data_IF_492800390095
#
_entry.id   IF_492800390095
#
_cell.length_a   1.000
_cell.length_b   1.000
_cell.length_c   1.000
_cell.angle_alpha   90.00
_cell.angle_beta   90.00
_cell.angle_gamma   90.00
#
_symmetry.space_group_name_H-M   'P 1'
#
loop_
_entity.id
_entity.type
_entity.pdbx_description
1 polymer ?
#
# COMPACT_ATOMS: atom_id res chain seq x y z
N UNK A 1 -8.77 22.16 7.29
CA UNK A 1 -7.10 21.81 6.22
C UNK A 1 -6.85 23.14 5.59
N UNK A 2 -6.16 24.12 6.93
CA UNK A 2 -5.56 25.15 6.57
C UNK A 2 -4.97 24.92 5.72
N UNK A 3 -5.04 25.76 4.40
CA UNK A 3 -3.51 25.82 3.67
C UNK A 3 -2.91 26.57 3.94
N UNK A 4 -1.56 26.28 4.26
CA UNK A 4 -0.35 26.34 4.63
C UNK A 4 -0.25 27.93 3.73
N UNK A 5 -0.53 29.36 3.78
CA UNK A 5 -0.01 30.36 3.11
C UNK A 5 1.50 30.16 2.36
N UNK A 6 1.51 30.24 0.78
CA UNK A 6 3.08 30.61 0.49
C UNK A 6 2.77 31.96 0.87
N UNK A 7 4.43 32.05 2.21
CA UNK A 7 5.03 33.21 2.41
C UNK A 7 5.96 33.75 1.13
N UNK A 8 5.26 34.18 -0.45
CA UNK A 8 6.21 34.71 -0.92
C UNK A 8 7.31 35.52 -0.04
N UNK A 9 9.05 34.69 -0.07
CA UNK A 9 9.76 35.55 0.54
C UNK A 9 10.45 36.39 -0.49
N UNK A 10 10.27 37.80 -0.64
CA UNK A 10 11.00 38.46 -1.50
C UNK A 10 13.08 38.61 -0.87
N UNK A 11 13.07 36.99 -0.54
CA UNK A 11 14.81 36.95 -0.41
C UNK A 11 15.14 36.89 -1.89
N UNK A 12 15.78 38.19 -2.16
CA UNK A 12 16.89 38.80 -2.78
C UNK A 12 17.64 37.21 -3.43
N UNK A 13 17.16 36.91 -4.90
CA UNK A 13 17.80 36.02 -5.55
C UNK A 13 19.17 36.41 -5.36
N UNK A 14 19.96 35.63 -5.38
CA UNK A 14 21.60 35.95 -5.69
C UNK A 14 22.22 36.60 -7.04
N UNK A 15 21.51 36.43 -8.28
CA UNK A 15 21.45 37.61 -9.53
C UNK A 15 20.62 38.89 -9.06
N UNK A 16 19.60 38.84 -8.41
CA UNK A 16 19.07 40.06 -7.91
C UNK A 16 19.86 40.95 -7.19
N UNK A 17 20.83 40.42 -6.09
CA UNK A 17 22.16 40.81 -5.46
C UNK A 17 23.15 41.62 -6.08
N UNK A 18 23.70 40.63 -6.96
CA UNK A 18 24.86 41.19 -7.72
C UNK A 18 24.07 42.23 -8.88
N UNK A 19 23.13 42.63 -9.14
CA UNK A 19 22.44 43.50 -10.11
C UNK A 19 22.13 44.59 -9.55
N UNK A 20 21.64 44.56 -8.51
CA UNK A 20 21.50 45.84 -7.17
C UNK A 20 22.70 46.22 -6.74
N UNK A 21 24.07 45.80 -6.67
CA UNK A 21 25.24 46.09 -6.23
C UNK A 21 26.04 46.64 -7.66
N UNK A 22 25.53 46.48 -8.63
CA UNK A 22 25.98 47.00 -9.87
C UNK A 22 25.31 47.83 -10.39
N UNK A 23 23.71 48.20 -10.08
CA UNK A 23 23.23 49.08 -10.32
C UNK A 23 23.76 49.88 -9.22
N UNK A 24 24.00 50.44 -7.97
CA UNK A 24 24.70 51.05 -7.00
C UNK A 24 25.86 51.22 -7.35
N UNK A 25 26.56 50.43 -8.23
CA UNK A 25 28.08 51.38 -8.44
C UNK A 25 28.21 51.93 -9.73
N UNK A 26 27.09 51.26 -10.51
CA UNK A 26 26.79 52.49 -11.81
C UNK A 26 26.54 53.89 -11.48
N UNK A 27 25.91 53.94 -10.52
CA UNK A 27 24.95 55.12 -10.27
C UNK A 27 25.35 55.84 -9.09
N UNK A 28 27.02 55.67 -8.74
CA UNK A 28 27.04 56.28 -7.21
C UNK A 28 28.53 57.70 -8.03
N UNK A 29 27.80 58.92 -6.81
CA UNK A 29 28.34 60.20 -7.46
C UNK A 29 29.60 60.63 -6.52
N UNK A 30 29.42 59.87 -5.28
CA UNK A 30 30.08 60.23 -3.94
C UNK A 30 30.92 59.14 -2.95
N UNK A 31 31.78 59.31 -3.13
CA UNK A 31 32.77 58.56 -2.18
C UNK A 31 32.11 57.40 -1.40
N UNK A 32 31.12 57.93 -0.83
CA UNK A 32 29.90 57.03 0.51
C UNK A 32 29.01 56.39 -0.47
N UNK A 33 28.68 56.84 -1.41
CA UNK A 33 28.21 55.73 -1.94
C UNK A 33 28.80 54.40 -3.00
N UNK A 34 30.00 54.79 -3.56
CA UNK A 34 31.14 53.91 -3.68
C UNK A 34 31.15 52.73 -2.79
N UNK A 35 31.27 53.41 -1.38
CA UNK A 35 31.85 52.15 -0.10
C UNK A 35 30.09 51.88 -0.05
N UNK A 36 29.02 52.44 -0.21
CA UNK A 36 27.98 51.24 -0.33
C UNK A 36 27.82 50.28 -1.40
N UNK A 37 27.49 50.37 -2.53
CA UNK A 37 27.73 49.46 -3.36
C UNK A 37 28.52 48.04 -3.46
N UNK A 38 30.40 48.52 -2.39
CA UNK A 38 31.13 47.64 -2.14
C UNK A 38 30.79 46.43 -1.00
N UNK A 39 30.34 47.10 0.01
CA UNK A 39 29.14 46.46 1.21
C UNK A 39 28.21 45.82 0.31
N UNK A 40 27.52 46.22 -0.56
CA UNK A 40 26.27 45.14 -1.24
C UNK A 40 26.94 43.98 -2.38
N UNK A 41 28.26 44.17 -2.53
CA UNK A 41 28.99 43.14 -3.44
C UNK A 41 29.20 42.71 -2.41
N UNK A 42 29.80 42.73 -1.27
CA UNK A 42 30.57 41.99 -0.20
C UNK A 42 29.39 40.94 0.33
N UNK A 43 28.05 41.61 0.55
CA UNK A 43 27.19 40.48 1.23
C UNK A 43 26.65 39.47 0.23
N UNK A 44 26.57 39.97 -1.18
CA UNK A 44 26.43 38.93 -2.40
C UNK A 44 26.90 37.99 -2.67
N UNK A 45 28.43 38.29 -2.57
CA UNK A 45 29.52 37.37 -2.46
C UNK A 45 29.62 36.34 -1.02
N UNK A 46 29.15 36.62 0.00
CA UNK A 46 29.53 36.01 1.25
C UNK A 46 28.06 35.16 0.97
N UNK A 47 26.77 35.48 0.31
CA UNK A 47 25.29 34.55 0.04
C UNK A 47 26.39 33.75 -0.84
N UNK A 48 26.53 33.80 -1.91
CA UNK A 48 27.27 32.90 -2.88
C UNK A 48 27.87 31.59 -1.89
N UNK A 49 29.01 32.23 -1.71
CA UNK A 49 30.02 31.32 -0.97
C UNK A 49 29.32 30.57 0.31
N UNK A 50 28.15 30.39 0.55
CA UNK A 50 27.60 30.03 1.34
C UNK A 50 26.57 29.23 0.58
N UNK A 51 25.82 29.79 -0.47
CA UNK A 51 24.93 28.58 -1.10
C UNK A 51 25.98 27.73 -1.79
N UNK A 52 27.27 27.69 -2.27
CA UNK A 52 28.23 26.93 -3.07
C UNK A 52 28.40 26.12 -1.77
N UNK A 53 29.00 25.70 -0.73
CA UNK A 53 29.11 25.57 0.29
C UNK A 53 27.98 24.57 0.69
N UNK A 54 26.55 24.98 1.23
CA UNK A 54 25.60 24.27 1.17
C UNK A 54 25.05 23.39 -0.18
N UNK A 55 25.31 23.94 -1.40
CA UNK A 55 25.16 22.57 -2.35
C UNK A 55 26.15 21.64 -2.58
N UNK A 56 27.28 21.87 -2.13
CA UNK A 56 28.28 20.96 -1.67
C UNK A 56 28.25 20.21 -1.05
N UNK A 57 28.26 20.33 0.07
CA UNK A 57 27.39 19.91 1.48
C UNK A 57 26.60 18.26 0.99
N UNK A 58 25.37 19.17 0.20
CA UNK A 58 24.11 18.11 -0.24
C UNK A 58 24.44 17.33 -1.02
N UNK A 59 25.27 17.75 -2.07
CA UNK A 59 25.41 17.04 -3.01
C UNK A 59 26.49 15.79 -2.16
N UNK A 60 27.85 16.03 -1.73
CA UNK A 60 27.91 15.11 -0.97
C UNK A 60 27.43 14.28 0.23
N UNK A 61 26.21 14.70 0.79
CA UNK A 61 24.91 13.88 1.49
C UNK A 61 24.56 12.89 0.67
N UNK A 62 24.00 13.03 -0.61
CA UNK A 62 22.99 12.62 -1.81
C UNK A 62 24.06 11.10 -2.26
N UNK A 63 25.21 11.74 -2.56
CA UNK A 63 26.25 10.46 -2.77
C UNK A 63 26.72 9.63 -1.86
N UNK A 64 26.71 9.66 -0.18
CA UNK A 64 26.67 8.79 0.60
C UNK A 64 25.81 8.34 0.74
N UNK A 65 24.42 8.78 1.07
CA UNK A 65 23.24 7.88 1.04
C UNK A 65 22.96 7.05 -0.43
N UNK A 66 23.08 7.54 -1.38
CA UNK A 66 23.07 6.06 -2.46
C UNK A 66 24.14 5.55 -2.59
N UNK A 67 25.26 5.60 -2.43
CA UNK A 67 26.35 4.10 -2.15
C UNK A 67 25.98 3.76 -1.14
N UNK A 68 25.31 4.23 0.36
CA UNK A 68 24.73 3.13 1.55
C UNK A 68 23.61 2.93 0.97
N UNK A 69 22.13 2.81 -0.07
CA UNK A 69 22.04 2.35 -0.73
C UNK A 69 22.20 1.27 -2.06
N UNK A 70 23.47 1.56 -2.23
CA UNK A 70 24.25 0.05 -3.25
C UNK A 70 24.28 -0.36 -2.42
N UNK A 71 25.37 -0.30 -1.50
CA UNK A 71 25.95 -1.52 -0.75
C UNK A 71 24.63 -2.17 0.35
N UNK A 72 23.62 -1.78 0.65
CA UNK A 72 22.18 -2.33 1.35
C UNK A 72 21.67 -3.38 0.29
N UNK A 73 21.85 -2.96 -1.04
CA UNK A 73 21.14 -3.50 -2.23
C UNK A 73 21.77 -4.95 -2.67
N UNK A 74 23.57 -4.85 -2.88
CA UNK A 74 24.75 -5.85 -2.63
C UNK A 74 24.08 -6.67 -1.70
N UNK A 75 24.37 -6.23 -0.23
CA UNK A 75 24.25 -7.13 0.47
C UNK A 75 23.02 -8.13 0.80
N UNK A 76 21.77 -7.54 0.05
CA UNK A 76 20.96 -8.43 0.05
C UNK A 76 20.64 -9.08 -0.96
N UNK A 77 21.27 -9.18 -2.01
CA UNK A 77 21.52 -9.88 -3.05
C UNK A 77 22.56 -10.77 -3.05
N UNK A 78 23.34 -11.01 -2.16
CA UNK A 78 24.21 -11.81 -1.77
C UNK A 78 23.35 -12.79 -0.47
N UNK A 79 22.73 -11.85 0.50
CA UNK A 79 21.76 -12.46 1.26
C UNK A 79 20.44 -13.29 0.51
N UNK A 80 19.95 -12.71 -0.25
CA UNK A 80 19.42 -13.66 -1.20
C UNK A 80 19.67 -15.66 -1.81
N UNK A 81 21.01 -14.84 -2.54
CA UNK A 81 21.47 -16.21 -3.30
C UNK A 81 22.22 -16.90 -2.20
N UNK A 82 22.31 -16.55 -1.04
CA UNK A 82 23.04 -17.21 0.39
C UNK A 82 21.41 -18.34 0.62
N UNK A 83 20.54 -17.43 0.63
CA UNK A 83 18.94 -18.18 1.44
C UNK A 83 18.49 -19.45 -0.30
N UNK A 84 18.82 -18.99 -1.52
CA UNK A 84 18.01 -20.15 -2.38
C UNK A 84 19.37 -21.30 -2.22
N UNK A 85 20.66 -21.01 -2.10
CA UNK A 85 21.68 -21.87 -1.78
C UNK A 85 21.16 -22.83 -0.51
N UNK A 86 20.65 -22.21 0.31
CA UNK A 86 20.13 -23.39 1.49
C UNK A 86 19.21 -24.10 1.07
N UNK A 87 18.00 -23.61 0.26
CA UNK A 87 16.62 -24.21 0.46
C UNK A 87 17.56 -25.79 -0.51
N UNK A 88 18.14 -25.59 -1.65
CA UNK A 88 18.47 -26.34 -2.35
C UNK A 88 19.62 -27.28 -1.57
N UNK A 89 20.47 -27.15 -0.96
CA UNK A 89 21.15 -28.01 -0.05
C UNK A 89 20.14 -28.68 1.00
N UNK A 90 19.27 -28.07 1.59
CA UNK A 90 18.47 -28.41 2.60
C UNK A 90 17.36 -29.45 2.21
N UNK A 91 16.80 -28.92 1.18
CA UNK A 91 15.56 -30.42 0.17
C UNK A 91 16.66 -30.96 -0.53
N UNK A 92 17.85 -30.69 -0.68
CA UNK A 92 18.77 -32.21 -1.22
C UNK A 92 19.27 -33.41 0.22
N UNK A 93 19.72 -32.58 1.06
CA UNK A 93 19.47 -33.18 2.52
C UNK A 93 17.80 -33.91 2.99
N UNK A 94 16.80 -33.56 2.75
CA UNK A 94 15.59 -34.24 3.11
C UNK A 94 15.95 -35.46 1.97
N UNK A 95 15.83 -35.62 0.68
CA UNK A 95 16.18 -36.22 -0.07
C UNK A 95 17.16 -37.54 0.29
N UNK A 96 18.23 -37.55 0.56
CA UNK A 96 19.07 -37.79 1.05
C UNK A 96 18.81 -39.24 2.46
N UNK A 97 18.48 -38.57 3.51
CA UNK A 97 17.85 -38.95 4.32
C UNK A 97 17.88 -38.72 5.18
N UNK A 98 19.01 -37.45 5.61
CA UNK A 98 19.73 -36.76 6.69
C UNK A 98 18.92 -36.06 7.31
N UNK A 99 17.95 -35.41 6.74
CA UNK A 99 17.25 -34.83 7.35
C UNK A 99 15.86 -34.52 7.40
N UNK A 100 14.98 -34.58 8.29
CA UNK A 100 13.27 -34.82 8.72
C UNK A 100 12.58 -34.39 7.54
N UNK A 101 11.85 -35.11 7.17
CA UNK A 101 10.99 -34.86 5.68
C UNK A 101 9.41 -34.72 5.50
N UNK A 102 8.54 -34.01 5.16
CA UNK A 102 7.16 -34.24 5.39
C UNK A 102 6.42 -35.67 5.56
N UNK A 103 6.87 -36.20 4.93
CA UNK A 103 6.16 -37.32 4.83
C UNK A 103 7.07 -39.19 5.54
N UNK A 104 7.77 -38.36 6.48
CA UNK A 104 8.37 -39.56 7.03
C UNK A 104 8.19 -39.83 8.64
N UNK A 105 7.46 -40.85 9.02
CA UNK A 105 6.90 -40.59 10.32
C UNK A 105 8.03 -41.79 10.91
N UNK A 106 9.05 -41.52 11.58
CA UNK A 106 10.06 -42.52 12.64
C UNK A 106 9.21 -42.71 13.83
N UNK A 107 9.64 -44.36 13.46
CA UNK A 107 9.02 -44.97 14.68
C UNK A 107 9.86 -45.77 15.55
N UNK A 108 10.68 -44.89 16.66
CA UNK A 108 12.12 -45.03 17.23
C UNK A 108 12.78 -43.86 17.13
N UNK A 109 13.25 -43.82 18.61
CA UNK A 109 14.31 -42.83 18.67
C UNK A 109 16.01 -43.03 18.21
N UNK A 110 16.01 -44.41 18.22
CA UNK A 110 17.76 -44.86 17.83
C UNK A 110 18.40 -44.36 16.03
N UNK A 111 17.45 -44.02 15.21
CA UNK A 111 18.13 -43.81 15.15
C UNK A 111 16.82 -42.10 13.37
N UNK A 112 16.74 -41.66 14.59
CA UNK A 112 15.88 -39.95 13.83
C UNK A 112 16.96 -39.22 13.08
N UNK A 113 16.65 -39.13 11.86
CA UNK A 113 17.07 -37.79 11.11
C UNK A 113 17.90 -36.91 11.66
N UNK A 114 18.60 -35.68 11.71
CA UNK A 114 18.48 -34.09 11.99
C UNK A 114 17.11 -33.44 11.88
N UNK A 115 16.99 -32.88 12.91
CA UNK A 115 15.43 -31.62 12.43
C UNK A 115 16.18 -30.71 12.35
N UNK A 116 15.30 -29.57 11.87
CA UNK A 116 15.90 -28.15 11.46
C UNK A 116 16.10 -27.30 12.51
N UNK A 117 15.61 -27.92 13.69
CA UNK A 117 16.06 -27.58 15.34
C UNK A 117 17.78 -27.98 15.47
N UNK A 118 17.87 -29.47 15.35
CA UNK A 118 18.97 -29.50 15.56
C UNK A 118 20.24 -28.95 14.60
N UNK A 119 19.93 -27.77 13.50
CA UNK A 119 20.50 -27.45 12.83
C UNK A 119 20.41 -25.98 12.55
N UNK A 120 20.13 -25.80 14.11
CA UNK A 120 19.96 -24.27 14.13
C UNK A 120 19.18 -23.26 13.35
N UNK A 121 18.34 -24.04 12.07
CA UNK A 121 17.43 -23.30 11.45
C UNK A 121 15.51 -23.24 11.72
N UNK A 122 15.13 -22.51 11.99
CA UNK A 122 14.07 -22.09 12.04
C UNK A 122 13.54 -22.42 10.81
N UNK A 123 11.62 -23.13 11.14
CA UNK A 123 11.01 -23.66 9.58
C UNK A 123 10.90 -22.27 9.03
N UNK A 124 10.62 -21.41 9.68
CA UNK A 124 10.42 -19.82 8.24
C UNK A 124 11.21 -19.44 7.66
N UNK A 125 12.65 -19.67 8.20
CA UNK A 125 13.56 -19.34 7.29
C UNK A 125 13.82 -20.41 6.18
N UNK A 126 13.54 -21.71 6.18
CA UNK A 126 13.53 -22.35 5.24
C UNK A 126 12.36 -22.01 4.32
N UNK A 127 11.55 -22.28 5.05
CA UNK A 127 10.35 -21.89 4.28
C UNK A 127 10.51 -20.54 3.06
N UNK A 128 10.92 -18.94 3.67
CA UNK A 128 11.33 -18.18 2.99
C UNK A 128 12.32 -18.48 1.83
N UNK A 129 13.43 -19.19 2.60
CA UNK A 129 14.46 -19.53 1.84
C UNK A 129 14.25 -20.28 0.22
N UNK A 130 12.76 -21.29 0.92
CA UNK A 130 12.38 -22.06 -0.45
C UNK A 130 11.67 -20.57 -1.85
N UNK A 131 10.58 -19.81 -0.91
CA UNK A 131 9.97 -18.89 -1.67
C UNK A 131 11.12 -18.55 -2.77
N UNK A 132 11.91 -17.60 -2.25
CA UNK A 132 12.94 -17.20 -3.07
C UNK A 132 13.75 -17.81 -4.04
N UNK A 133 14.27 -19.33 -3.78
CA UNK A 133 14.40 -19.88 -4.69
C UNK A 133 13.39 -19.97 -5.81
N UNK A 134 11.96 -20.61 -5.38
CA UNK A 134 11.34 -20.95 -6.55
C UNK A 134 10.67 -19.27 -7.27
N UNK A 135 10.46 -18.20 -6.71
CA UNK A 135 10.81 -16.82 -7.21
C UNK A 135 11.63 -17.06 -8.48
N UNK A 136 12.97 -16.86 -8.48
CA UNK A 136 14.06 -16.98 -9.08
C UNK A 136 14.12 -17.91 -10.26
N UNK A 137 13.23 -18.98 -9.82
CA UNK A 137 13.11 -20.18 -10.54
C UNK A 137 12.08 -19.91 -12.21
N UNK A 138 10.73 -19.58 -11.29
CA UNK A 138 9.76 -18.80 -12.19
C UNK A 138 10.03 -17.67 -13.06
N UNK A 139 10.80 -16.64 -12.30
CA UNK A 139 11.33 -15.18 -12.86
C UNK A 139 12.89 -15.05 -12.97
N UNK A 140 13.45 -15.51 -13.82
CA UNK A 140 15.06 -15.17 -13.67
C UNK A 140 15.54 -13.46 -13.42
N UNK A 141 16.15 -13.64 -12.46
CA UNK A 141 16.55 -11.93 -12.00
C UNK A 141 15.81 -11.06 -11.42
N UNK A 142 14.86 -11.45 -10.69
CA UNK A 142 13.80 -11.06 -10.11
C UNK A 142 14.10 -10.49 -8.93
N UNK A 143 15.23 -11.24 -8.19
CA UNK A 143 16.05 -10.28 -7.20
C UNK A 143 16.52 -8.80 -7.26
N UNK A 144 17.53 -8.95 -8.24
CA UNK A 144 18.56 -7.98 -9.11
C UNK A 144 17.81 -7.07 -9.04
N UNK A 145 16.39 -7.13 -10.10
CA UNK A 145 15.47 -6.07 -11.07
C UNK A 145 15.01 -5.13 -10.09
N UNK A 146 14.39 -6.08 -9.00
CA UNK A 146 13.25 -5.56 -7.49
C UNK A 146 14.16 -4.05 -7.19
N UNK A 147 16.03 -4.43 -6.88
CA UNK A 147 17.14 -4.17 -6.04
C UNK A 147 17.30 -2.44 -7.27
N UNK A 148 17.45 -3.02 -8.31
CA UNK A 148 17.66 -2.10 -9.37
C UNK A 148 16.91 -1.21 -9.66
N UNK A 149 15.36 -1.47 -9.39
CA UNK A 149 14.72 -0.46 -9.64
C UNK A 149 14.68 0.36 -8.53
N UNK A 150 14.53 -0.08 -7.11
CA UNK A 150 14.42 0.61 -6.20
C UNK A 150 15.65 1.73 -5.84
N UNK A 151 16.48 1.02 -6.13
CA UNK A 151 18.19 2.01 -6.33
C UNK A 151 17.57 3.33 -7.47
N UNK A 152 16.42 2.97 -8.27
CA UNK A 152 16.39 4.12 -9.66
C UNK A 152 15.54 5.12 -9.12
N UNK A 153 14.34 5.02 -8.27
CA UNK A 153 13.36 5.81 -7.53
C UNK A 153 14.17 6.30 -6.23
N UNK A 154 15.22 6.14 -6.37
CA UNK A 154 16.38 6.80 -4.40
C UNK A 154 15.61 6.21 -3.66
N UNK A 155 14.82 4.75 -3.47
CA UNK A 155 14.37 4.33 -2.41
C UNK A 155 15.23 3.28 -1.86
N UNK A 156 15.14 3.11 -0.46
CA UNK A 156 16.24 2.66 0.63
C UNK A 156 15.37 1.26 0.17
N UNK A 157 16.46 -0.07 -0.27
CA UNK A 157 16.25 -1.46 -0.55
C UNK A 157 16.26 -2.31 1.11
N UNK A 158 15.05 -2.77 1.11
CA UNK A 158 14.72 -2.88 2.34
C UNK A 158 14.03 -4.88 2.09
N UNK A 159 14.28 -5.59 3.06
CA UNK A 159 13.88 -7.25 2.99
C UNK A 159 12.79 -7.13 3.09
N UNK A 160 11.76 -6.71 3.61
CA UNK A 160 10.11 -6.28 3.41
C UNK A 160 9.72 -6.44 2.33
N UNK A 161 10.22 -5.70 1.50
CA UNK A 161 9.52 -5.15 0.00
C UNK A 161 10.33 -6.19 -0.79
N UNK A 162 11.33 -6.89 -0.75
CA UNK A 162 11.97 -7.63 -1.07
C UNK A 162 10.78 -8.89 -0.91
N UNK A 163 10.43 -9.61 -0.16
CA UNK A 163 9.71 -10.52 0.49
C UNK A 163 8.86 -10.35 -0.45
N UNK A 164 7.84 -9.28 -0.36
CA UNK A 164 6.59 -8.89 -1.02
C UNK A 164 6.58 -9.31 -2.37
N UNK A 165 7.67 -8.69 -3.22
CA UNK A 165 7.59 -9.07 -4.62
C UNK A 165 8.23 -10.43 -4.89
N UNK A 166 8.86 -11.52 -4.14
CA UNK A 166 9.16 -12.37 -4.16
C UNK A 166 7.83 -13.35 -3.89
N UNK A 167 7.25 -13.25 -2.95
CA UNK A 167 6.68 -13.74 -2.75
C UNK A 167 5.32 -13.61 -3.73
N UNK A 168 4.74 -12.37 -4.61
CA UNK A 168 4.05 -12.33 -5.50
C UNK A 168 4.31 -12.86 -6.66
N UNK A 169 6.07 -13.37 -7.11
CA UNK A 169 6.18 -13.65 -7.85
C UNK A 169 6.23 -15.15 -8.09
N UNK A 170 6.75 -15.76 -7.18
CA UNK A 170 5.89 -16.96 -6.68
C UNK A 170 5.08 -17.55 -6.57
N UNK A 171 3.90 -16.66 -6.02
CA UNK A 171 2.45 -16.94 -6.16
C UNK A 171 1.76 -16.85 -7.63
N UNK A 172 2.67 -16.17 -8.81
CA UNK A 172 2.19 -15.75 -10.00
C UNK A 172 2.33 -17.38 -10.81
N UNK A 173 3.70 -18.21 -10.54
CA UNK A 173 4.24 -19.02 -11.22
C UNK A 173 3.25 -20.61 -10.56
N UNK A 174 2.90 -20.26 -9.04
CA UNK A 174 1.55 -20.60 -8.04
C UNK A 174 0.58 -20.75 -8.83
N UNK A 175 -0.31 -19.99 -9.39
CA UNK A 175 -1.49 -19.82 -9.67
C UNK A 175 -2.36 -21.11 -10.59
N UNK A 176 -3.49 -21.69 -9.79
CA UNK A 176 -3.59 -22.98 -10.21
C UNK A 176 -4.41 -22.41 -11.54
N UNK A 177 -4.97 -22.85 -12.85
CA UNK A 177 -5.77 -22.81 -13.60
C UNK A 177 -7.12 -22.48 -12.46
N UNK A 178 -8.13 -21.48 -12.36
CA UNK A 178 -8.79 -20.77 -12.03
C UNK A 178 -9.79 -22.23 -11.82
N UNK A 179 -10.28 -22.94 -11.05
CA UNK A 179 -11.12 -24.35 -10.68
C UNK A 179 -12.49 -23.88 -11.19
N UNK A 180 -13.31 -24.46 -12.15
CA UNK A 180 -14.41 -24.11 -12.84
C UNK A 180 -15.77 -23.80 -11.69
N UNK A 181 -16.08 -22.70 -12.12
CA UNK A 181 -17.02 -22.08 -11.26
C UNK A 181 -18.53 -23.01 -10.53
N UNK A 182 -18.33 -23.34 -9.56
CA UNK A 182 -19.74 -23.86 -9.29
C UNK A 182 -21.05 -23.34 -9.65
N UNK A 183 -21.29 -22.10 -10.86
CA UNK A 183 -22.57 -21.43 -11.38
C UNK A 183 -22.81 -22.31 -12.32
N UNK A 184 -24.20 -22.26 -12.96
CA UNK A 184 -24.98 -22.97 -13.65
C UNK A 184 -24.17 -22.30 -14.89
N UNK A 185 -24.10 -23.41 -15.66
CA UNK A 185 -23.11 -22.81 -17.18
C UNK A 185 -24.48 -21.87 -18.46
N UNK A 186 -26.04 -22.54 -17.46
CA UNK A 186 -27.16 -21.75 -18.06
C UNK A 186 -27.43 -20.23 -17.45
N UNK A 187 -26.90 -20.12 -16.67
CA UNK A 187 -27.04 -18.64 -15.67
C UNK A 187 -27.19 -17.37 -16.50
N UNK A 188 -28.22 -16.71 -16.76
CA UNK A 188 -27.76 -15.53 -17.55
C UNK A 188 -28.12 -14.80 -16.41
N UNK A 189 -27.63 -13.59 -15.94
CA UNK A 189 -27.66 -12.72 -14.67
C UNK A 189 -28.88 -11.65 -15.56
N UNK A 190 -30.16 -11.66 -14.50
CA UNK A 190 -30.90 -10.54 -14.70
C UNK A 190 -30.51 -9.14 -15.37
N UNK A 191 -30.92 -8.85 -16.39
CA UNK A 191 -31.14 -7.63 -16.32
C UNK A 191 -31.02 -6.44 -15.66
N UNK A 192 -30.40 -5.07 -15.33
CA UNK A 192 -30.53 -4.16 -14.03
C UNK A 192 -31.82 -3.97 -13.43
N UNK A 193 -33.07 -3.80 -14.93
CA UNK A 193 -34.21 -3.58 -14.62
C UNK A 193 -35.37 -4.54 -13.59
N UNK A 194 -34.58 -6.09 -14.04
CA UNK A 194 -35.25 -7.23 -13.70
C UNK A 194 -34.38 -7.19 -12.76
N UNK A 195 -33.53 -7.09 -12.04
CA UNK A 195 -32.82 -7.19 -10.55
C UNK A 195 -33.57 -6.56 -9.61
N UNK A 196 -33.76 -4.99 -10.27
CA UNK A 196 -34.30 -3.56 -9.22
C UNK A 196 -35.97 -4.42 -9.11
N UNK A 197 -36.48 -4.81 -10.20
CA UNK A 197 -37.82 -5.41 -9.56
C UNK A 197 -37.96 -6.43 -8.91
N UNK A 198 -37.36 -7.51 -9.01
CA UNK A 198 -36.79 -8.68 -8.13
C UNK A 198 -36.67 -8.38 -6.88
N UNK A 199 -35.37 -7.32 -5.87
CA UNK A 199 -35.41 -6.97 -5.01
C UNK A 199 -36.43 -6.54 -4.74
N UNK A 200 -37.55 -5.33 -5.40
CA UNK A 200 -38.75 -5.12 -4.95
C UNK A 200 -39.77 -6.33 -4.67
N UNK A 201 -39.86 -7.38 -5.30
CA UNK A 201 -41.02 -8.29 -5.20
C UNK A 201 -40.02 -9.19 -3.75
N UNK A 202 -38.83 -9.10 -3.35
CA UNK A 202 -38.21 -10.07 -2.56
C UNK A 202 -38.53 -9.11 -1.56
N UNK A 203 -38.31 -8.05 -1.17
CA UNK A 203 -38.50 -6.87 -0.26
C UNK A 203 -40.04 -6.97 0.97
N UNK A 204 -40.97 -6.77 -0.60
CA UNK A 204 -42.74 -6.71 -0.48
C UNK A 204 -42.78 -7.86 0.24
N UNK A 205 -42.36 -9.21 -0.58
CA UNK A 205 -42.40 -10.37 0.05
C UNK A 205 -42.31 -11.58 1.50
N UNK A 206 -40.83 -10.67 1.75
CA UNK A 206 -40.25 -10.63 2.86
C UNK A 206 -41.42 -10.09 4.08
N UNK A 207 -41.38 -8.98 3.78
CA UNK A 207 -42.48 -7.92 4.78
C UNK A 207 -43.81 -8.24 4.62
N UNK A 208 -44.23 -9.23 3.67
CA UNK A 208 -46.16 -9.40 3.70
C UNK A 208 -45.86 -10.68 4.60
N UNK A 209 -44.32 -12.12 4.39
CA UNK A 209 -44.41 -12.60 5.32
C UNK A 209 -44.39 -12.42 6.96
N UNK A 210 -43.77 -11.11 6.65
CA UNK A 210 -43.46 -11.16 8.59
C UNK A 210 -44.91 -10.31 8.93
N UNK A 211 -45.14 -9.42 8.35
CA UNK A 211 -46.48 -8.41 8.86
C UNK A 211 -47.55 -9.60 9.10
N UNK A 212 -47.67 -10.16 9.98
CA UNK A 212 -49.26 -10.57 10.60
C UNK A 212 -49.73 -10.14 11.88
N UNK A 213 -51.04 -9.95 11.49
CA UNK A 213 -51.44 -9.36 13.17
C UNK A 213 -50.93 -9.35 14.32
N UNK A 214 -50.26 -10.08 14.87
CA UNK A 214 -49.36 -10.58 16.10
C UNK A 214 -48.50 -9.45 15.96
N UNK A 215 -47.22 -9.69 14.70
CA UNK A 215 -46.95 -8.63 14.69
C UNK A 215 -46.93 -7.35 14.42
N UNK A 216 -47.54 -7.11 14.09
CA UNK A 216 -48.06 -6.03 13.15
C UNK A 216 -48.92 -5.40 14.76
N UNK A 217 -49.22 -5.82 15.82
CA UNK A 217 -50.08 -5.60 16.87
C UNK A 217 -48.82 -5.20 18.12
N UNK A 218 -47.63 -6.20 18.26
CA UNK A 218 -46.63 -5.71 18.60
C UNK A 218 -45.48 -4.33 18.23
N UNK A 219 -45.85 -4.34 16.99
CA UNK A 219 -44.90 -3.21 16.72
C UNK A 219 -45.77 -1.93 16.88
N UNK A 220 -46.88 -2.18 16.74
CA UNK A 220 -47.55 -1.00 17.25
C UNK A 220 -47.49 -0.42 18.76
N UNK A 221 -47.25 -1.89 19.44
CA UNK A 221 -47.21 -1.51 21.11
C UNK A 221 -45.66 -0.94 21.01
N UNK A 222 -44.91 -1.05 20.65
CA UNK A 222 -43.31 -0.65 20.79
C UNK A 222 -43.08 0.58 20.01
N UNK A 223 -44.10 0.72 18.86
CA UNK A 223 -44.32 2.44 18.46
C UNK A 223 -44.64 3.09 20.08
N UNK A 224 -45.42 3.15 20.22
CA UNK A 224 -46.09 3.90 21.56
C UNK A 224 -45.25 4.02 22.48
N UNK A 225 -44.78 2.76 23.28
CA UNK A 225 -43.63 2.82 24.22
C UNK A 225 -42.20 3.43 23.67
N UNK A 226 -41.47 3.90 22.32
CA UNK A 226 -40.52 4.08 21.80
C UNK A 226 -40.74 5.96 21.58
N UNK A 227 -41.84 5.93 21.68
CA UNK A 227 -42.22 7.52 21.75
C UNK A 227 -41.43 8.63 22.55
N UNK A 228 -40.82 8.23 23.87
CA UNK A 228 -39.77 9.26 24.21
C UNK A 228 -38.02 8.64 23.85
N UNK A 229 -37.72 7.83 23.10
CA UNK A 229 -36.66 6.86 22.64
C UNK A 229 -35.97 7.77 21.71
N UNK A 230 -34.47 8.00 22.18
CA UNK A 230 -33.76 8.96 21.07
C UNK A 230 -33.57 8.25 19.70
N UNK A 231 -33.85 8.45 18.89
CA UNK A 231 -34.31 8.44 17.14
C UNK A 231 -35.34 8.00 16.75
N UNK A 232 -36.45 7.87 17.76
CA UNK A 232 -37.95 7.85 17.17
C UNK A 232 -38.35 8.56 15.95
N UNK A 233 -38.03 9.69 15.96
CA UNK A 233 -38.32 10.63 14.87
C UNK A 233 -37.63 10.28 13.65
N UNK A 234 -36.24 9.46 13.38
CA UNK A 234 -35.83 8.69 11.97
C UNK A 234 -36.25 7.51 11.73
N UNK A 235 -36.71 7.11 12.83
CA UNK A 235 -37.58 5.64 12.59
C UNK A 235 -39.23 6.28 11.70
N UNK A 236 -39.82 6.73 11.86
CA UNK A 236 -40.52 7.51 11.98
C UNK A 236 -40.87 8.00 10.20
N UNK A 237 -39.74 8.83 10.38
CA UNK A 237 -39.61 9.59 8.67
C UNK A 237 -39.10 8.34 7.84
N UNK A 238 -38.11 7.06 8.07
CA UNK A 238 -37.87 6.42 7.01
C UNK A 238 -39.05 5.61 6.89
N UNK A 239 -39.98 5.09 7.83
CA UNK A 239 -41.72 4.55 7.74
C UNK A 239 -42.23 5.30 6.69
N UNK A 240 -42.39 6.44 6.59
CA UNK A 240 -42.91 7.38 5.98
C UNK A 240 -42.65 7.39 4.48
N UNK A 241 -41.16 7.32 4.36
CA UNK A 241 -40.29 7.80 2.93
C UNK A 241 -40.68 6.01 2.01
N UNK A 242 -40.75 5.71 3.24
CA UNK A 242 -40.99 4.01 2.52
C UNK A 242 -42.70 3.90 2.28
N UNK A 243 -43.56 4.09 3.21
CA UNK A 243 -44.45 4.10 2.83
C UNK A 243 -45.01 4.43 1.70
N UNK A 244 -44.66 6.20 1.07
CA UNK A 244 -44.77 6.38 0.04
C UNK A 244 -44.24 5.98 -1.58
N UNK A 245 -42.91 5.11 -1.38
CA UNK A 245 -42.72 4.59 -2.07
C UNK A 245 -43.65 3.41 -2.72
N UNK A 246 -43.94 2.58 -1.52
CA UNK A 246 -45.05 1.83 -1.67
C UNK A 246 -46.23 2.15 -2.46
N UNK A 247 -46.78 3.55 -2.06
CA UNK A 247 -48.07 4.08 -2.58
C UNK A 247 -47.84 3.69 -4.34
N UNK A 248 -46.90 4.59 -4.51
CA UNK A 248 -46.28 4.95 -5.56
C UNK A 248 -46.20 3.37 -6.67
N UNK A 249 -45.69 2.24 -6.00
CA UNK A 249 -45.24 1.26 -6.79
C UNK A 249 -47.05 0.54 -6.88
N UNK A 250 -47.79 0.64 -5.64
CA UNK A 250 -48.94 -0.06 -5.55
C UNK A 250 -50.01 0.77 -7.50
N UNK A 251 -49.69 2.70 -7.59
CA UNK A 251 -50.69 3.28 -8.36
C UNK A 251 -49.97 2.19 -9.92
N UNK A 252 -48.85 2.11 -9.62
CA UNK A 252 -48.30 1.84 -10.99
C UNK A 252 -48.61 -0.11 -11.36
N UNK A 253 -49.39 -0.80 -10.48
CA UNK A 253 -50.15 -1.86 -10.13
C UNK A 253 -51.04 -1.67 -10.62
N UNK A 254 -51.83 -0.65 -10.14
CA UNK A 254 -53.52 -0.54 -10.57
C UNK A 254 -53.37 -0.28 -11.61
N UNK A 255 -52.74 0.78 -12.32
CA UNK A 255 -52.75 1.08 -13.62
C UNK A 255 -52.78 0.62 -14.69
N UNK A 256 -52.81 -0.85 -14.50
CA UNK A 256 -52.33 -1.62 -15.49
C UNK A 256 -53.70 -2.70 -15.66
#
# INVERSE_FOLDING_TARGET
MTALAHIPNPAKDLPSLIERAATMLSGAKTAAEVLEAREAAGLAYDVAKRAARMKSAKAAHDDLVAAAHRAQADALEIEAAAKRRLADEYDAAQARGDVMGRARSCVGEDNAPATAADLGLRRDQIHEARQLRDAETNDPGIVRRTLDERLERGEEPNRTALRKMVTDAAMRGLRPQRKPTRRNPLYVPPTPAQAAWQHVTGTFRAFAEWATDENLALARQGMREAQDAPFHDLDARAIAEGSAAFTTIKEWIDAR
#
